data_IF_650478022481
#
_entry.id   IF_650478022481
#
_cell.length_a   1.000
_cell.length_b   1.000
_cell.length_c   1.000
_cell.angle_alpha   90.00
_cell.angle_beta   90.00
_cell.angle_gamma   90.00
#
_symmetry.space_group_name_H-M   'P 1'
#
loop_
_entity.id
_entity.type
_entity.pdbx_description
1 polymer ?
#
# COMPACT_ATOMS: atom_id res chain seq x y z
N UNK A 1 -33.41 -34.18 0.01
CA UNK A 1 -32.60 -34.31 0.95
C UNK A 1 -31.91 -33.38 0.30
N UNK A 2 -32.20 -32.28 0.96
CA UNK A 2 -31.11 -31.04 0.17
C UNK A 2 -30.23 -30.44 1.02
N UNK A 3 -28.66 -30.97 0.71
CA UNK A 3 -27.96 -30.49 1.82
C UNK A 3 -27.19 -29.60 1.22
N UNK A 4 -27.18 -28.57 1.55
CA UNK A 4 -26.75 -27.14 1.63
C UNK A 4 -25.38 -27.13 2.47
N UNK A 5 -24.00 -27.06 1.25
CA UNK A 5 -23.02 -25.97 1.43
C UNK A 5 -23.00 -25.03 2.09
N UNK A 6 -22.81 -25.47 3.76
CA UNK A 6 -22.37 -23.68 3.83
C UNK A 6 -20.80 -23.47 3.73
N UNK A 7 -20.40 -22.49 2.80
CA UNK A 7 -19.19 -22.39 2.89
C UNK A 7 -18.90 -21.08 3.55
N UNK A 8 -18.60 -21.18 5.28
CA UNK A 8 -17.94 -20.51 6.34
C UNK A 8 -16.11 -20.04 5.60
N UNK A 9 -16.17 -18.71 4.58
CA UNK A 9 -14.89 -17.94 4.67
C UNK A 9 -14.38 -17.58 6.16
N UNK A 10 -13.73 -18.28 7.05
CA UNK A 10 -13.14 -17.54 8.05
C UNK A 10 -12.00 -17.12 7.55
N UNK A 11 -12.54 -15.79 8.19
CA UNK A 11 -11.08 -14.90 7.99
C UNK A 11 -10.50 -14.96 9.59
N UNK A 12 -9.46 -16.31 9.69
CA UNK A 12 -8.78 -16.08 11.01
C UNK A 12 -7.59 -15.29 10.95
N UNK A 13 -8.34 -14.00 11.83
CA UNK A 13 -7.27 -12.99 12.18
C UNK A 13 -6.29 -13.41 13.11
N UNK A 14 -4.93 -13.61 12.45
CA UNK A 14 -3.56 -14.05 13.58
C UNK A 14 -3.33 -12.79 14.33
N UNK A 15 -3.79 -13.30 15.56
CA UNK A 15 -3.50 -11.77 16.61
C UNK A 15 -2.15 -12.02 17.00
N UNK A 16 -1.24 -10.88 16.50
CA UNK A 16 0.02 -10.59 16.46
C UNK A 16 0.97 -10.86 14.98
N UNK A 17 0.39 -11.03 14.49
CA UNK A 17 0.86 -10.57 12.81
C UNK A 17 0.87 -8.76 12.64
N UNK A 18 1.60 -8.37 12.52
CA UNK A 18 2.17 -6.93 12.26
C UNK A 18 1.35 -6.89 10.56
N UNK A 19 0.20 -5.89 10.79
CA UNK A 19 -0.59 -5.65 9.60
C UNK A 19 0.49 -5.32 8.30
N UNK A 20 0.33 -6.49 7.27
CA UNK A 20 0.94 -6.39 6.19
C UNK A 20 0.74 -5.15 5.24
N UNK A 21 1.54 -4.31 4.94
CA UNK A 21 1.38 -3.19 4.38
C UNK A 21 2.25 -3.54 2.64
N UNK A 22 1.28 -3.01 1.97
CA UNK A 22 1.47 -2.97 0.42
C UNK A 22 1.62 -2.06 -0.68
N UNK A 23 2.54 -1.30 -0.83
CA UNK A 23 3.79 -0.56 -1.28
C UNK A 23 3.57 -0.43 -2.82
N UNK A 24 2.64 -0.14 -3.71
CA UNK A 24 3.34 0.58 -5.33
C UNK A 24 4.19 1.43 -5.31
N UNK A 25 5.45 0.77 -5.86
CA UNK A 25 6.72 2.21 -5.81
C UNK A 25 6.82 2.17 -6.99
N UNK A 26 6.05 2.01 -8.12
CA UNK A 26 6.49 2.18 -9.99
C UNK A 26 5.82 3.52 -9.74
N UNK A 27 6.02 3.82 -10.93
CA UNK A 27 6.32 5.45 -11.21
C UNK A 27 4.95 5.91 -11.36
N UNK A 28 4.74 6.99 -12.11
CA UNK A 28 3.36 7.71 -12.35
C UNK A 28 3.27 7.33 -13.68
N UNK A 29 1.60 6.38 -14.28
CA UNK A 29 1.82 6.40 -15.17
C UNK A 29 1.88 5.11 -15.89
N UNK A 30 2.58 4.03 -14.89
CA UNK A 30 2.50 2.40 -15.08
C UNK A 30 1.62 1.89 -14.92
N UNK A 31 0.69 1.99 -14.64
CA UNK A 31 -1.07 0.93 -14.56
C UNK A 31 -0.89 1.36 -13.23
N UNK A 32 -1.05 2.30 -12.51
CA UNK A 32 -1.76 2.45 -10.93
C UNK A 32 -3.43 2.59 -10.96
N UNK A 33 -4.03 2.99 -12.25
CA UNK A 33 -5.52 2.61 -12.03
C UNK A 33 -5.51 1.01 -12.19
N UNK A 34 -4.84 0.09 -12.40
CA UNK A 34 -4.94 -1.27 -12.46
C UNK A 34 -4.51 -1.95 -11.45
N UNK A 35 -3.31 -1.62 -10.42
CA UNK A 35 -3.16 -1.77 -9.08
C UNK A 35 -3.71 -1.43 -8.09
N UNK A 36 -4.59 0.04 -8.38
CA UNK A 36 -5.94 0.06 -8.13
C UNK A 36 -7.05 -1.23 -7.46
N UNK A 37 -7.10 -1.54 -8.76
CA UNK A 37 -7.73 -2.76 -8.80
C UNK A 37 -8.13 -4.06 -8.30
N UNK A 38 -6.57 -4.08 -9.08
CA UNK A 38 -5.63 -5.64 -8.24
C UNK A 38 -6.23 -5.08 -6.74
N UNK A 39 -5.78 -4.37 -5.90
CA UNK A 39 -5.74 -4.49 -4.22
C UNK A 39 -7.00 -4.50 -3.82
N UNK A 40 -8.20 -3.92 -4.83
CA UNK A 40 -9.22 -4.14 -4.46
C UNK A 40 -9.89 -5.64 -4.32
N UNK A 41 -9.66 -5.48 -5.36
CA UNK A 41 -10.17 -7.28 -6.12
C UNK A 41 -9.58 -8.22 -4.88
N UNK A 42 -8.37 -8.01 -4.26
CA UNK A 42 -7.71 -8.75 -3.41
C UNK A 42 -8.25 -8.11 -1.79
N UNK A 43 -9.37 -7.41 -1.70
CA UNK A 43 -9.42 -7.09 -0.53
C UNK A 43 -8.73 -6.36 0.39
N UNK A 44 -8.07 -5.53 -0.03
CA UNK A 44 -6.77 -4.43 0.38
C UNK A 44 -7.36 -2.85 0.33
N UNK A 45 -7.51 -2.43 1.47
CA UNK A 45 -7.98 -0.41 1.73
C UNK A 45 -7.09 0.16 0.97
N UNK A 46 -7.34 0.61 0.48
CA UNK A 46 -6.68 1.47 -0.49
C UNK A 46 -6.63 2.67 -0.33
N UNK A 47 -5.60 3.57 0.34
CA UNK A 47 -5.20 5.16 0.87
C UNK A 47 -5.86 6.14 -0.18
N UNK A 48 -6.37 7.22 0.92
CA UNK A 48 -6.52 8.38 -0.47
C UNK A 48 -5.58 8.81 -0.89
N UNK A 49 -4.95 8.62 -2.00
CA UNK A 49 -3.95 9.83 -2.67
C UNK A 49 -3.99 10.95 -1.84
N UNK A 50 -4.78 12.02 -2.32
CA UNK A 50 -4.83 13.26 -1.46
C UNK A 50 -4.13 13.80 -0.12
N UNK A 51 -4.46 12.44 0.89
CA UNK A 51 -4.38 12.70 1.49
C UNK A 51 -2.54 12.58 2.02
N UNK A 52 -1.58 12.00 1.58
CA UNK A 52 -0.10 11.52 0.71
C UNK A 52 0.23 12.46 0.05
N UNK A 53 -0.32 12.94 -0.85
CA UNK A 53 0.13 14.20 -2.12
C UNK A 53 0.32 15.14 -0.99
N UNK A 54 -0.03 15.58 0.08
CA UNK A 54 0.19 16.50 1.30
C UNK A 54 1.14 16.61 1.79
N UNK A 55 1.84 15.50 1.78
CA UNK A 55 3.37 15.34 2.49
C UNK A 55 3.94 15.49 1.35
N UNK A 56 4.06 15.87 0.18
CA UNK A 56 5.00 16.14 -0.73
C UNK A 56 6.16 17.18 -0.36
N UNK A 57 5.85 18.01 0.49
CA UNK A 57 6.58 19.14 1.14
C UNK A 57 7.95 18.68 2.28
N UNK A 58 7.43 17.54 3.08
CA UNK A 58 7.78 16.91 3.72
C UNK A 58 9.05 16.01 2.85
N UNK A 59 9.02 15.67 1.74
CA UNK A 59 9.24 14.26 1.59
C UNK A 59 10.12 14.81 0.57
N UNK A 60 10.26 16.05 -0.36
CA UNK A 60 11.14 16.93 -0.55
C UNK A 60 12.34 17.44 -0.19
N UNK A 61 12.11 17.81 1.61
CA UNK A 61 12.94 17.46 3.20
C UNK A 61 14.00 16.47 3.50
N UNK A 62 13.32 15.36 2.94
CA UNK A 62 13.76 14.02 3.38
C UNK A 62 13.05 13.72 4.86
N UNK A 63 11.84 14.53 5.30
CA UNK A 63 11.46 14.24 6.23
C UNK A 63 10.39 12.86 6.23
N UNK A 64 11.09 11.71 5.81
CA UNK A 64 9.82 10.39 5.56
C UNK A 64 8.93 10.15 6.95
N UNK A 65 10.04 10.73 8.63
CA UNK A 65 8.61 10.23 9.70
C UNK A 65 6.95 10.82 9.60
N UNK A 66 7.10 12.18 8.56
CA UNK A 66 6.14 12.69 8.72
C UNK A 66 5.04 11.59 7.60
N UNK A 67 5.54 11.00 6.65
CA UNK A 67 5.23 9.98 5.84
C UNK A 67 4.53 8.47 6.50
N UNK A 68 6.05 8.33 7.37
CA UNK A 68 5.97 7.05 7.86
C UNK A 68 4.37 7.02 9.23
N UNK A 69 4.33 8.26 9.92
CA UNK A 69 3.38 8.21 10.61
C UNK A 69 1.98 8.61 10.54
N UNK A 70 1.49 9.24 9.34
CA UNK A 70 0.43 9.35 8.09
C UNK A 70 -0.21 7.66 8.17
N UNK A 71 0.78 6.50 7.74
CA UNK A 71 1.41 4.95 7.40
C UNK A 71 0.58 4.93 8.47
N UNK A 72 1.39 4.92 9.83
CA UNK A 72 1.27 4.35 10.86
C UNK A 72 -0.32 4.53 11.53
N UNK A 73 -1.19 6.00 11.36
CA UNK A 73 -2.45 6.21 11.80
C UNK A 73 -3.49 5.90 10.88
N UNK A 74 -3.12 5.61 9.31
CA UNK A 74 -4.41 5.05 8.18
C UNK A 74 -4.93 3.64 8.59
N UNK A 75 -6.18 3.48 8.89
CA UNK A 75 -6.40 2.54 8.23
C UNK A 75 -6.05 1.64 6.77
N UNK A 76 -5.75 2.11 5.71
CA UNK A 76 -5.42 1.25 5.11
C UNK A 76 -4.52 0.40 5.19
N UNK A 77 -4.02 -0.53 4.09
CA UNK A 77 -2.81 -1.39 3.87
C UNK A 77 -2.41 -1.50 2.80
N UNK A 78 -2.63 -0.70 1.95
CA UNK A 78 -2.44 -0.53 0.76
C UNK A 78 -2.14 0.85 -0.29
N UNK A 79 -1.01 1.48 -0.56
CA UNK A 79 -0.54 2.52 -0.78
C UNK A 79 0.26 2.32 -2.12
N UNK A 80 0.17 3.74 -2.73
CA UNK A 80 1.02 4.07 -4.07
C UNK A 80 0.66 5.04 -4.17
N UNK A 81 1.27 5.58 -5.55
CA UNK A 81 1.64 6.89 -6.04
C UNK A 81 2.62 7.66 -5.16
N UNK A 82 3.07 9.11 -5.41
CA UNK A 82 3.64 10.14 -4.68
C UNK A 82 2.98 10.15 -3.48
N UNK A 83 3.80 9.66 -2.27
CA UNK A 83 5.39 9.66 -1.96
C UNK A 83 5.84 8.42 -2.21
N UNK A 84 5.12 7.83 -2.62
CA UNK A 84 5.69 6.01 -2.36
C UNK A 84 6.41 5.71 -3.66
N UNK A 85 5.94 6.20 -4.69
CA UNK A 85 6.45 6.02 -5.96
C UNK A 85 7.97 6.61 -6.02
N UNK A 86 8.46 7.60 -5.20
CA UNK A 86 9.73 8.78 -5.15
C UNK A 86 10.96 7.95 -4.65
N UNK A 87 11.98 8.18 -5.28
CA UNK A 87 13.13 7.81 -4.62
C UNK A 87 13.50 7.93 -3.13
N UNK A 88 13.67 7.08 -2.44
CA UNK A 88 14.30 6.63 -0.97
C UNK A 88 13.02 6.52 0.11
N UNK A 89 11.80 6.75 -0.86
CA UNK A 89 10.57 6.28 0.37
C UNK A 89 10.16 5.02 0.68
N UNK A 90 10.58 3.98 -0.69
CA UNK A 90 10.51 2.63 -0.41
C UNK A 90 11.38 1.95 0.72
N UNK A 91 12.69 3.01 0.82
CA UNK A 91 13.66 2.43 1.66
C UNK A 91 13.31 2.35 3.56
N UNK A 92 12.69 4.06 3.79
CA UNK A 92 12.03 4.41 4.81
C UNK A 92 10.85 3.79 4.62
N UNK A 93 10.06 3.32 4.25
CA UNK A 93 8.78 2.70 4.43
C UNK A 93 9.15 0.91 4.84
N UNK A 94 10.37 0.27 4.23
CA UNK A 94 10.87 -0.91 4.44
C UNK A 94 11.07 -1.31 5.99
N UNK A 95 11.98 -0.41 6.06
CA UNK A 95 12.64 0.05 7.78
C UNK A 95 11.66 0.26 9.10
N UNK A 96 10.34 1.27 8.46
CA UNK A 96 9.38 0.96 9.25
C UNK A 96 9.08 0.10 9.65
N UNK A 97 8.47 -0.61 8.26
CA UNK A 97 7.02 -1.86 8.57
C UNK A 97 7.80 -3.09 8.01
N UNK A 98 8.53 -3.40 8.25
CA UNK A 98 8.82 -4.80 8.96
C UNK A 98 7.54 -6.16 8.25
N UNK A 99 8.25 -6.62 7.03
CA UNK A 99 7.10 -7.66 6.46
C UNK A 99 6.25 -6.81 5.55
N UNK A 100 6.34 -5.71 5.00
CA UNK A 100 5.22 -4.72 4.15
C UNK A 100 5.72 -5.36 2.57
N UNK A 101 5.28 -5.23 1.71
CA UNK A 101 5.48 -5.99 0.10
C UNK A 101 5.74 -4.90 -0.42
N UNK A 102 6.33 -4.86 -1.56
CA UNK A 102 6.55 -3.43 -2.52
C UNK A 102 6.72 -4.03 -4.22
N UNK A 103 5.46 -2.98 -4.69
CA UNK A 103 5.15 -3.54 -6.07
C UNK A 103 6.08 -2.82 -7.04
N UNK A 104 6.91 -2.85 -7.79
CA UNK A 104 7.10 -2.34 -8.89
C UNK A 104 6.62 -2.64 -10.08
N UNK A 105 5.77 -1.52 -10.42
CA UNK A 105 5.46 -1.60 -11.88
C UNK A 105 6.35 -0.76 -13.06
N UNK A 106 6.65 -1.67 -14.38
CA UNK A 106 7.42 -1.11 -15.07
C UNK A 106 5.95 -0.96 -16.58
N UNK A 107 7.20 -0.18 -17.14
CA UNK A 107 6.29 0.26 -18.30
C UNK A 107 7.43 0.20 -19.53
N UNK A 108 7.65 -0.62 -20.71
CA UNK A 108 8.75 -0.29 -21.72
C UNK A 108 8.45 1.45 -22.10
N UNK A 109 9.95 2.31 -21.84
CA UNK A 109 10.05 3.48 -22.61
C UNK A 109 10.63 2.55 -24.19
N UNK A 110 9.62 3.54 -24.92
CA UNK A 110 10.06 3.31 -25.91
C UNK A 110 10.81 4.68 -26.39
#
# INVERSE_FOLDING_TARGET
>A
ASSSFQTSSQTVAHEGEKKARYFGVGWNKSGTNSLTKAFRMLGLRVAKQREYEALLPQYTQRNFQSIVDLVRQDESNAFQDMPFSSSFTFQAMDMAFPGSKFILTERSSS
#
